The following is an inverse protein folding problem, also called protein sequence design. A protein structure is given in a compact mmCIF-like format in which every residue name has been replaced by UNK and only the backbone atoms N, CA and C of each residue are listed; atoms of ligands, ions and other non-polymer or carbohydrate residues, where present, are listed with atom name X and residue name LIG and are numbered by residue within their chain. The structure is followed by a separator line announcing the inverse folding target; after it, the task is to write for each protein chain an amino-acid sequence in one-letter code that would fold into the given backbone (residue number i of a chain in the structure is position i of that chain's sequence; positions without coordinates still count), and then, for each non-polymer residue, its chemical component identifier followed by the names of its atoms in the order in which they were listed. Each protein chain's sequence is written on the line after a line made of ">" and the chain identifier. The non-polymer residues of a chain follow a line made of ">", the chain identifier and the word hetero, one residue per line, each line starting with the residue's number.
data_IF_464319765391
#
_entry.id   IF_464319765391
#
_cell.length_a   1.000
_cell.length_b   1.000
_cell.length_c   1.000
_cell.angle_alpha   90.00
_cell.angle_beta   90.00
_cell.angle_gamma   90.00
#
_symmetry.space_group_name_H-M   'P 1'
#
loop_
_entity.id
_entity.type
_entity.pdbx_description
1 polymer ?
#
# COMPACT_ATOMS: atom_id res chain seq x y z
N UNK A 1 -16.12 -5.60 -11.73
CA UNK A 1 -15.61 -6.57 -11.39
C UNK A 1 -15.13 -5.97 -10.52
N UNK A 2 -15.59 -6.85 -9.19
CA UNK A 2 -14.64 -6.74 -8.11
C UNK A 2 -13.61 -8.03 -7.96
N UNK A 3 -12.49 -7.35 -8.35
CA UNK A 3 -11.37 -8.18 -7.92
C UNK A 3 -10.89 -8.14 -6.46
N UNK A 4 -11.28 -9.25 -5.72
CA UNK A 4 -10.99 -9.40 -4.56
C UNK A 4 -9.76 -9.37 -4.06
N UNK A 5 -8.60 -8.71 -4.15
CA UNK A 5 -7.33 -8.85 -4.49
C UNK A 5 -6.37 -9.49 -3.37
N UNK A 6 -7.46 -8.99 -1.93
CA UNK A 6 -7.14 -9.35 -0.53
C UNK A 6 -7.71 -11.13 -0.42
N UNK A 7 -6.98 -12.06 0.22
CA UNK A 7 -7.29 -13.17 0.39
C UNK A 7 -7.60 -13.21 2.22
N UNK A 8 -7.19 -12.11 2.68
CA UNK A 8 -7.20 -12.09 4.47
C UNK A 8 -6.71 -10.87 4.64
N UNK A 9 -7.25 -10.14 5.71
CA UNK A 9 -7.43 -8.94 6.54
C UNK A 9 -5.68 -8.89 6.18
N UNK A 10 -5.41 -7.38 6.86
CA UNK A 10 -3.59 -7.42 7.40
C UNK A 10 -3.96 -6.89 8.88
N UNK A 11 -2.68 -7.25 9.43
CA UNK A 11 -2.51 -6.66 10.33
C UNK A 11 -2.33 -5.10 11.02
N UNK A 12 -2.15 -4.54 11.83
CA UNK A 12 -1.88 -3.21 11.80
C UNK A 12 -0.80 -2.97 11.62
N UNK A 13 0.50 -3.79 12.21
CA UNK A 13 1.70 -3.80 11.96
C UNK A 13 2.06 -4.17 9.87
N UNK A 14 1.26 -4.83 9.81
CA UNK A 14 1.50 -5.24 8.05
C UNK A 14 1.42 -4.40 7.32
N UNK A 15 -0.20 -3.87 7.97
CA UNK A 15 -0.29 -2.22 7.06
C UNK A 15 1.19 -1.21 7.26
N UNK A 16 1.67 -1.18 8.04
CA UNK A 16 2.39 -0.21 8.90
C UNK A 16 3.78 -0.51 7.95
N UNK A 17 3.87 -1.69 7.59
CA UNK A 17 5.11 -2.26 6.77
C UNK A 17 4.85 -1.99 5.14
N UNK A 18 3.73 -2.37 5.00
CA UNK A 18 3.25 -1.97 3.57
C UNK A 18 3.30 -0.11 3.09
N UNK A 19 2.93 0.66 4.41
CA UNK A 19 2.90 1.63 4.05
C UNK A 19 4.43 2.46 3.85
N UNK A 20 5.50 2.07 4.70
CA UNK A 20 6.45 2.14 4.46
C UNK A 20 6.95 2.11 3.13
N UNK A 21 6.86 0.57 2.66
CA UNK A 21 7.05 -0.04 1.18
C UNK A 21 6.59 0.78 -0.36
N UNK A 22 5.61 1.40 0.27
CA UNK A 22 4.66 2.42 -0.72
C UNK A 22 5.65 3.40 -0.73
N UNK A 23 6.30 4.59 0.65
CA UNK A 23 7.09 4.92 0.34
C UNK A 23 8.42 4.61 -0.29
N UNK A 24 8.53 3.77 -0.72
CA UNK A 24 9.85 3.13 -1.51
C UNK A 24 11.46 2.94 -0.39
N UNK A 25 10.84 2.68 0.79
CA UNK A 25 12.09 2.38 2.16
C UNK A 25 12.97 1.03 1.84
N UNK A 26 13.66 0.78 1.83
CA UNK A 26 14.20 -0.68 1.72
C UNK A 26 14.33 -1.52 3.22
N UNK A 27 14.74 -2.40 3.45
CA UNK A 27 13.86 -3.26 4.33
C UNK A 27 14.60 -3.08 5.51
N UNK A 28 16.32 -2.63 5.23
CA UNK A 28 17.18 -2.08 6.35
C UNK A 28 16.36 -0.59 6.75
N UNK A 29 15.87 0.31 6.42
CA UNK A 29 15.09 1.39 6.29
C UNK A 29 13.75 0.87 7.45
N UNK A 30 12.93 0.18 6.97
CA UNK A 30 12.15 -0.07 7.42
C UNK A 30 11.98 -0.65 8.90
N UNK A 31 12.84 -1.94 8.95
CA UNK A 31 13.41 -2.15 9.99
C UNK A 31 13.98 -1.15 11.05
N UNK A 32 14.67 -0.32 10.67
CA UNK A 32 15.16 1.06 11.61
C UNK A 32 13.65 1.25 12.25
N UNK A 33 13.33 2.04 11.38
CA UNK A 33 11.55 2.93 11.22
C UNK A 33 10.65 1.91 12.07
N UNK A 34 10.62 0.93 12.47
CA UNK A 34 9.52 0.11 12.92
C UNK A 34 10.44 -0.68 14.11
N UNK A 35 11.42 -0.05 14.79
CA UNK A 35 12.64 -0.87 15.45
C UNK A 35 12.32 -2.14 15.73
N UNK A 36 12.53 -3.07 14.26
CA UNK A 36 12.34 -4.74 14.09
C UNK A 36 13.89 -4.90 13.47
N UNK A 37 14.19 -6.52 13.14
CA UNK A 37 15.20 -6.74 12.27
C UNK A 37 14.27 -6.64 10.74
N UNK A 38 15.23 -6.92 9.68
CA UNK A 38 15.37 -6.86 8.70
C UNK A 38 14.89 -7.72 8.00
N UNK A 39 15.21 -9.12 8.74
CA UNK A 39 14.31 -10.31 8.73
C UNK A 39 12.68 -10.47 9.03
N UNK A 40 12.64 -9.92 9.93
CA UNK A 40 10.66 -9.45 10.66
C UNK A 40 10.42 -8.83 9.53
N UNK A 41 10.84 -7.73 8.90
CA UNK A 41 10.46 -7.33 7.66
C UNK A 41 10.41 -7.78 6.39
N UNK A 42 11.24 -8.68 5.57
CA UNK A 42 11.47 -9.81 4.80
C UNK A 42 10.02 -10.63 5.12
N UNK A 43 9.90 -11.16 6.01
CA UNK A 43 8.79 -12.37 6.51
C UNK A 43 7.72 -11.78 6.48
N UNK A 44 7.39 -10.42 6.93
CA UNK A 44 6.31 -9.45 6.51
C UNK A 44 6.03 -9.17 5.39
N UNK A 45 6.85 -8.74 4.50
CA UNK A 45 6.74 -8.54 2.98
C UNK A 45 6.19 -9.69 2.28
N UNK A 46 6.94 -10.66 2.63
CA UNK A 46 6.20 -11.83 2.43
C UNK A 46 4.97 -12.66 2.40
N UNK A 47 4.32 -12.58 3.84
CA UNK A 47 3.20 -12.89 4.26
C UNK A 47 2.19 -11.90 3.49
N UNK A 48 2.41 -10.82 3.38
CA UNK A 48 1.75 -9.83 2.72
C UNK A 48 1.67 -9.84 1.28
N UNK A 49 2.45 -10.50 1.20
CA UNK A 49 2.34 -10.64 -1.32
C UNK A 49 1.72 -11.98 -1.09
N UNK A 50 1.39 -12.64 -0.70
CA UNK A 50 0.74 -13.96 0.07
C UNK A 50 -1.02 -13.59 0.15
N UNK A 51 -0.68 -12.67 1.10
CA UNK A 51 -2.03 -12.47 1.32
C UNK A 51 -3.14 -11.67 -0.19
N UNK A 52 -2.33 -10.93 -1.06
CA UNK A 52 -2.77 -10.31 -2.09
C UNK A 52 -2.83 -11.08 -3.59
N UNK A 53 -2.26 -12.62 -3.08
CA UNK A 53 -1.65 -13.65 -4.03
C UNK A 53 -0.88 -13.13 -5.29
N UNK A 54 -0.30 -12.59 -5.35
CA UNK A 54 1.38 -12.00 -5.49
C UNK A 54 2.08 -13.23 -5.40
N UNK A 55 2.50 -13.75 -6.88
CA UNK A 55 3.65 -15.16 -6.85
C UNK A 55 4.72 -14.32 -7.14
N UNK A 56 5.92 -14.49 -6.86
CA UNK A 56 7.55 -14.12 -6.95
C UNK A 56 7.61 -15.10 -8.05
N UNK A 57 7.52 -14.50 -9.53
CA UNK A 57 8.63 -15.09 -10.66
C UNK A 57 10.15 -14.29 -10.21
N UNK A 58 10.97 -14.79 -11.03
CA UNK A 58 12.35 -14.46 -10.98
C UNK A 58 12.65 -13.32 -11.96
N UNK A 59 11.49 -12.79 -12.73
CA UNK A 59 11.63 -11.69 -13.31
C UNK A 59 10.69 -10.19 -13.06
N UNK A 60 9.61 -10.60 -11.87
CA UNK A 60 9.19 -9.23 -11.24
C UNK A 60 9.73 -9.37 -9.90
N UNK A 61 9.83 -7.87 -9.59
CA UNK A 61 10.10 -7.56 -8.17
C UNK A 61 8.76 -7.54 -7.42
N UNK A 62 8.48 -9.12 -6.40
CA UNK A 62 7.39 -8.91 -5.66
C UNK A 62 6.86 -7.26 -4.79
N UNK A 63 8.22 -6.75 -4.18
CA UNK A 63 7.75 -4.81 -3.72
C UNK A 63 6.78 -4.28 -4.65
N UNK A 64 7.07 -4.21 -5.61
CA UNK A 64 6.64 -3.26 -6.82
C UNK A 64 5.29 -3.81 -7.20
N UNK A 65 4.96 -5.15 -7.24
CA UNK A 65 3.77 -5.41 -7.59
C UNK A 65 2.86 -5.26 -6.39
N UNK A 66 3.57 -5.63 -5.15
CA UNK A 66 2.89 -5.44 -3.58
C UNK A 66 2.38 -4.19 -3.29
N UNK A 67 3.50 -2.94 -3.24
CA UNK A 67 3.17 -1.38 -3.57
C UNK A 67 1.60 -1.31 -4.06
N UNK A 68 1.43 -1.77 -5.60
CA UNK A 68 0.95 -1.38 -6.58
C UNK A 68 -0.40 -2.22 -6.15
N UNK A 69 -0.73 -3.34 -5.68
CA UNK A 69 -1.44 -4.03 -5.19
C UNK A 69 -2.31 -3.38 -4.29
N UNK A 70 -1.26 -2.44 -3.11
CA UNK A 70 -1.52 -2.09 -1.70
C UNK A 70 -2.35 -0.71 -1.87
N UNK A 71 -1.64 -0.24 -2.81
CA UNK A 71 -1.80 1.30 -2.82
C UNK A 71 -3.86 1.27 -4.07
N UNK A 72 -3.69 -0.09 -4.71
CA UNK A 72 -4.84 -0.15 -5.34
C UNK A 72 -6.10 -0.62 -4.53
N UNK A 73 -6.07 -0.88 -3.34
CA UNK A 73 -6.84 -1.98 -2.59
C UNK A 73 -7.35 -0.47 -1.59
N UNK A 74 -6.48 0.32 -0.88
CA UNK A 74 -6.49 0.71 0.16
C UNK A 74 -6.27 2.45 -0.18
N UNK A 75 -6.09 2.83 -1.33
CA UNK A 75 -5.88 4.26 -1.64
C UNK A 75 -4.27 4.59 -1.39
N UNK A 76 -4.10 5.86 -1.76
CA UNK A 76 -2.82 6.14 -1.63
C UNK A 76 -2.54 7.11 -0.58
N UNK A 77 -2.29 7.04 0.17
CA UNK A 77 -1.75 8.25 1.59
C UNK A 77 -0.91 8.94 1.22
N UNK A 78 0.38 8.42 0.54
CA UNK A 78 1.54 8.98 0.11
C UNK A 78 1.15 10.86 -0.95
N UNK A 79 -0.04 9.96 -1.77
CA UNK A 79 -0.57 11.80 -2.09
C UNK A 79 -1.48 12.50 -1.61
N UNK A 80 -2.07 11.98 -0.08
CA UNK A 80 -2.30 13.03 0.85
C UNK A 80 -0.99 14.09 0.91
N UNK A 81 0.48 12.99 1.29
CA UNK A 81 1.38 13.87 1.51
C UNK A 81 1.72 15.12 1.24
N UNK A 82 1.92 14.83 -0.43
CA UNK A 82 2.52 15.74 -1.40
C UNK A 82 1.06 16.61 -1.61
N UNK A 83 -0.01 16.68 -0.89
CA UNK A 83 -0.93 18.23 -1.13
C UNK A 83 -0.85 18.48 -2.57
N UNK A 84 -0.91 17.33 -3.30
CA UNK A 84 -0.96 17.61 -4.69
C UNK A 84 -2.54 17.01 -4.98
N UNK A 85 -3.28 18.08 -5.50
CA UNK A 85 -4.61 17.37 -5.89
C UNK A 85 -4.92 16.48 -6.76
N UNK A 86 -5.48 15.64 -6.11
CA UNK A 86 -6.31 14.29 -6.86
C UNK A 86 -6.73 14.55 -8.10
N UNK A 87 -5.99 13.70 -9.17
CA UNK A 87 -6.76 14.19 -10.57
C UNK A 87 -8.35 13.49 -10.55
N UNK A 88 -8.85 13.10 -9.27
CA UNK A 88 -10.12 12.45 -9.87
C UNK A 88 -10.78 13.94 -8.22
N UNK A 89 -10.49 14.78 -8.40
CA UNK A 89 -11.03 15.97 -7.27
C UNK A 89 -12.49 16.36 -8.35
N UNK A 90 -13.50 16.06 -7.85
CA UNK A 90 -14.78 16.44 -8.21
C UNK A 90 -15.53 17.42 -7.78
N UNK A 91 -15.95 18.47 -7.98
CA UNK A 91 -16.69 19.58 -7.21
C UNK A 91 -18.27 18.79 -6.85
N UNK A 92 -18.01 18.32 -5.47
CA UNK A 92 -19.81 18.11 -5.01
C UNK A 92 -21.14 19.02 -5.12
N UNK A 93 -22.12 18.40 -5.05
CA UNK A 93 -23.13 19.11 -5.08
C UNK A 93 -23.39 20.38 -4.03
N UNK A 94 -22.17 20.76 -3.55
CA UNK A 94 -22.58 21.67 -2.00
C UNK A 94 -21.34 22.44 -2.14
N UNK A 95 -20.48 22.39 -3.69
CA UNK A 95 -19.05 23.01 -3.39
C UNK A 95 -18.21 22.82 -3.09
N UNK A 96 -18.21 21.36 -1.93
CA UNK A 96 -17.18 20.82 -1.61
C UNK A 96 -16.16 20.27 -2.82
N UNK A 97 -14.74 20.49 -2.52
CA UNK A 97 -14.07 19.07 -3.57
C UNK A 97 -13.78 17.64 -2.72
N UNK A 98 -14.59 16.91 -3.22
CA UNK A 98 -14.51 15.64 -3.01
C UNK A 98 -13.52 14.59 -4.51
N UNK A 99 -12.98 13.77 -3.17
CA UNK A 99 -12.00 12.61 -4.56
C UNK A 99 -13.55 11.50 -4.96
N UNK A 100 -14.05 11.80 -5.94
CA UNK A 100 -14.93 10.48 -6.61
C UNK A 100 -14.26 9.16 -6.69
N UNK A 101 -13.04 9.08 -5.80
CA UNK A 101 -12.31 7.50 -6.42
C UNK A 101 -11.90 6.75 -4.86
N UNK A 102 -11.81 8.06 -3.68
CA UNK A 102 -11.39 8.01 -2.38
C UNK A 102 -12.79 7.38 -1.20
N UNK A 103 -13.27 6.65 -1.44
CA UNK A 103 -14.48 6.68 -0.36
C UNK A 103 -13.91 6.12 0.75
N UNK A 104 -13.75 6.98 1.59
CA UNK A 104 -14.82 7.48 2.93
C UNK A 104 -14.89 6.10 3.96
#
# INVERSE_FOLDING_TARGET
>A
MDINILLRDLTPFEQLVCEHLCEGLTNSAIAKATSHTEKVVENTVSRVAHAFSIKSNGEVNVRVLLALAYRSHFGDKAFDKLQVACSHLTTGPNGEQICSRHTV
#
